data_IF_422961918294
#
_entry.id   IF_422961918294
#
_cell.length_a   1.000
_cell.length_b   1.000
_cell.length_c   1.000
_cell.angle_alpha   90.00
_cell.angle_beta   90.00
_cell.angle_gamma   90.00
#
_symmetry.space_group_name_H-M   'P 1'
#
loop_
_entity.id
_entity.type
_entity.pdbx_description
1 polymer ?
#
# COMPACT_ATOMS: atom_id res chain seq x y z
N UNK A 1 -9.98 -8.59 -8.46
CA UNK A 1 -10.93 -9.63 -7.69
C UNK A 1 -11.52 -10.43 -8.76
N UNK A 2 -12.80 -9.06 -9.67
CA UNK A 2 -13.70 -9.65 -10.18
C UNK A 2 -13.04 -9.97 -11.71
N UNK A 3 -12.34 -9.54 -12.17
CA UNK A 3 -11.40 -9.29 -13.82
C UNK A 3 -11.81 -10.68 -14.43
N UNK A 4 -13.50 -10.16 -15.56
CA UNK A 4 -13.41 -10.92 -16.84
C UNK A 4 -14.42 -9.98 -17.18
N UNK A 5 -13.91 -9.87 -19.02
CA UNK A 5 -14.37 -8.97 -19.68
C UNK A 5 -15.84 -9.15 -20.24
N UNK A 6 -16.30 -10.41 -20.38
CA UNK A 6 -17.61 -10.89 -20.31
C UNK A 6 -18.56 -10.50 -19.12
N UNK A 7 -18.63 -10.96 -18.35
CA UNK A 7 -19.09 -10.30 -16.98
C UNK A 7 -18.99 -9.12 -16.65
N UNK A 8 -18.10 -8.29 -16.90
CA UNK A 8 -18.04 -6.55 -16.80
C UNK A 8 -18.30 -5.83 -17.37
N UNK A 9 -18.96 -6.46 -19.03
CA UNK A 9 -19.45 -6.21 -19.88
C UNK A 9 -20.62 -5.95 -19.83
N UNK A 10 -21.63 -7.16 -19.14
CA UNK A 10 -23.08 -7.35 -18.50
C UNK A 10 -23.34 -6.26 -17.38
N UNK A 11 -22.64 -6.51 -16.24
CA UNK A 11 -22.35 -5.43 -15.40
C UNK A 11 -22.67 -3.77 -15.41
N UNK A 12 -21.39 -3.56 -17.13
CA UNK A 12 -21.51 -1.86 -17.38
C UNK A 12 -22.96 -1.87 -18.14
N UNK A 13 -23.53 -2.93 -19.04
CA UNK A 13 -24.72 -2.39 -19.61
C UNK A 13 -25.80 -2.33 -18.61
N UNK A 14 -26.08 -3.16 -17.80
CA UNK A 14 -27.24 -2.90 -16.88
C UNK A 14 -26.97 -1.42 -16.20
N UNK A 15 -25.56 -0.79 -15.70
CA UNK A 15 -25.41 0.25 -14.70
C UNK A 15 -25.45 1.16 -15.67
N UNK A 16 -25.27 1.28 -17.25
CA UNK A 16 -25.32 2.34 -18.17
C UNK A 16 -26.96 2.45 -18.29
N UNK A 17 -27.54 1.43 -18.13
CA UNK A 17 -29.08 1.36 -18.97
C UNK A 17 -29.63 2.04 -17.08
N UNK A 18 -29.43 1.80 -16.13
CA UNK A 18 -29.68 2.70 -14.77
C UNK A 18 -29.63 3.89 -14.80
N UNK A 19 -27.90 3.91 -15.47
CA UNK A 19 -27.74 6.31 -15.82
C UNK A 19 -28.22 6.53 -16.72
N UNK A 20 -28.61 5.73 -17.82
CA UNK A 20 -29.61 6.70 -19.05
C UNK A 20 -30.93 7.01 -18.68
N UNK A 21 -31.61 5.55 -17.95
CA UNK A 21 -33.05 6.24 -17.64
C UNK A 21 -33.31 6.42 -16.24
N UNK A 22 -32.15 7.45 -15.39
CA UNK A 22 -32.48 7.51 -13.67
C UNK A 22 -33.86 8.13 -13.71
N UNK A 23 -34.30 8.94 -14.54
CA UNK A 23 -35.58 9.94 -14.70
C UNK A 23 -36.90 8.70 -14.04
N UNK A 24 -36.92 8.08 -15.41
CA UNK A 24 -37.94 7.04 -15.87
C UNK A 24 -38.01 5.77 -14.53
N UNK A 25 -36.53 5.25 -14.11
CA UNK A 25 -36.24 4.08 -13.40
C UNK A 25 -35.81 5.22 -11.60
N UNK A 26 -36.36 5.76 -11.20
CA UNK A 26 -36.38 6.72 -10.03
C UNK A 26 -37.37 6.28 -9.16
N UNK A 27 -38.55 5.26 -9.66
CA UNK A 27 -39.20 4.47 -9.05
C UNK A 27 -38.32 3.27 -8.18
N UNK A 28 -37.60 2.92 -8.73
CA UNK A 28 -36.51 1.37 -8.24
C UNK A 28 -35.64 2.57 -6.95
N UNK A 29 -36.26 4.18 -6.70
CA UNK A 29 -35.45 4.04 -5.42
C UNK A 29 -36.16 3.96 -4.02
N UNK A 30 -37.35 3.75 -4.63
CA UNK A 30 -38.57 3.34 -3.42
C UNK A 30 -38.79 2.02 -2.99
N UNK A 31 -37.88 1.06 -3.43
CA UNK A 31 -37.94 -0.59 -3.33
C UNK A 31 -36.21 -0.33 -2.16
N UNK A 32 -36.69 -1.16 -1.30
CA UNK A 32 -35.53 -0.91 -0.42
C UNK A 32 -34.38 -1.99 -0.98
N UNK A 33 -35.02 -2.70 -1.63
CA UNK A 33 -34.07 -4.11 -2.06
C UNK A 33 -33.14 -2.97 -3.23
N UNK A 34 -33.92 -2.46 -4.07
CA UNK A 34 -33.29 -1.75 -5.73
C UNK A 34 -32.73 0.27 -5.05
N UNK A 35 -32.77 0.05 -3.96
CA UNK A 35 -32.41 1.50 -3.69
C UNK A 35 -30.93 1.36 -3.57
N UNK A 36 -30.26 0.55 -3.05
CA UNK A 36 -29.02 0.51 -2.99
C UNK A 36 -28.71 0.57 -4.52
N UNK A 37 -28.59 -0.54 -5.07
CA UNK A 37 -28.17 -0.29 -6.62
C UNK A 37 -28.28 1.01 -7.72
N UNK A 38 -29.68 1.63 -7.14
CA UNK A 38 -30.00 3.03 -8.02
C UNK A 38 -28.81 4.03 -8.04
N UNK A 39 -28.87 4.22 -6.25
CA UNK A 39 -27.83 4.84 -5.42
C UNK A 39 -26.68 4.82 -5.80
N UNK A 40 -26.11 3.39 -5.65
CA UNK A 40 -24.81 2.88 -6.87
C UNK A 40 -24.24 3.25 -7.80
N UNK A 41 -25.34 3.81 -8.48
CA UNK A 41 -25.25 3.60 -10.22
C UNK A 41 -24.03 3.63 -11.25
N UNK A 42 -23.36 4.41 -10.56
CA UNK A 42 -22.51 5.41 -10.63
C UNK A 42 -20.95 4.76 -10.67
N UNK A 43 -21.33 3.96 -8.99
CA UNK A 43 -19.77 2.80 -8.67
C UNK A 43 -20.45 1.49 -9.41
N UNK A 44 -21.38 1.24 -9.76
CA UNK A 44 -21.48 -0.26 -10.33
C UNK A 44 -20.97 0.10 -11.81
N UNK A 45 -21.19 1.04 -12.54
CA UNK A 45 -20.79 1.56 -13.75
C UNK A 45 -19.46 1.64 -13.79
N UNK A 46 -18.40 1.84 -12.95
CA UNK A 46 -17.57 2.30 -12.84
C UNK A 46 -16.38 1.00 -12.47
N UNK A 47 -17.22 0.08 -11.72
CA UNK A 47 -16.67 -1.10 -11.49
C UNK A 47 -16.66 -2.15 -12.48
N UNK A 48 -17.94 -1.95 -13.85
CA UNK A 48 -17.97 -2.59 -14.43
C UNK A 48 -16.83 -2.54 -15.87
N UNK A 49 -16.50 -1.21 -15.89
CA UNK A 49 -15.58 -0.69 -16.71
C UNK A 49 -13.96 -1.03 -16.75
N UNK A 50 -13.79 -1.04 -15.37
CA UNK A 50 -12.69 -1.36 -14.33
C UNK A 50 -11.92 -2.97 -14.98
N UNK A 51 -13.23 -3.72 -14.49
CA UNK A 51 -13.71 -5.21 -14.63
C UNK A 51 -12.91 -5.47 -16.12
N UNK A 52 -13.91 -4.31 -16.75
CA UNK A 52 -13.32 -4.81 -18.27
C UNK A 52 -12.13 -4.91 -18.61
N UNK A 53 -11.20 -3.71 -18.60
CA UNK A 53 -10.04 -3.29 -18.87
C UNK A 53 -9.16 -4.50 -17.92
N UNK A 54 -9.72 -4.98 -16.54
CA UNK A 54 -8.97 -5.96 -15.96
C UNK A 54 -8.72 -7.38 -16.78
N UNK A 55 -10.14 -7.69 -17.43
CA UNK A 55 -10.40 -8.72 -18.05
C UNK A 55 -9.96 -9.13 -19.61
N UNK A 56 -9.60 -7.53 -19.92
CA UNK A 56 -8.66 -7.74 -21.25
C UNK A 56 -7.01 -7.75 -20.71
N UNK A 57 -6.57 -7.29 -19.62
CA UNK A 57 -5.60 -7.73 -19.48
C UNK A 57 -5.38 -9.11 -18.63
N UNK A 58 -6.14 -9.91 -17.76
CA UNK A 58 -6.32 -11.29 -17.86
C UNK A 58 -6.33 -12.01 -18.85
N UNK A 59 -6.55 -11.52 -20.46
CA UNK A 59 -7.17 -12.08 -21.53
C UNK A 59 -8.32 -13.41 -21.22
N UNK A 60 -9.21 -12.94 -20.32
CA UNK A 60 -10.27 -13.90 -20.20
C UNK A 60 -11.87 -12.98 -20.60
N UNK A 61 -12.12 -13.75 -21.34
CA UNK A 61 -14.07 -13.64 -21.44
C UNK A 61 -14.96 -14.81 -21.07
N UNK A 62 -15.53 -14.92 -20.27
CA UNK A 62 -16.23 -16.14 -19.82
C UNK A 62 -15.31 -17.81 -19.84
N UNK A 63 -14.07 -17.50 -19.07
CA UNK A 63 -13.77 -18.38 -19.06
C UNK A 63 -12.79 -19.12 -20.34
N UNK A 64 -12.34 -18.20 -21.09
CA UNK A 64 -11.72 -18.33 -22.82
C UNK A 64 -11.19 -17.39 -22.94
N UNK A 65 -9.60 -17.69 -23.43
CA UNK A 65 -8.84 -16.32 -23.75
C UNK A 65 -9.00 -15.88 -25.05
N UNK A 66 -8.89 -14.22 -25.42
CA UNK A 66 -8.88 -13.70 -27.01
C UNK A 66 -7.56 -14.05 -27.12
N UNK A 67 -7.50 -14.34 -28.77
CA UNK A 67 -6.24 -14.51 -29.73
C UNK A 67 -6.28 -13.07 -30.11
N UNK A 68 -5.89 -11.94 -30.23
CA UNK A 68 -6.07 -10.50 -30.29
C UNK A 68 -4.84 -10.50 -31.34
N UNK A 69 -3.57 -10.53 -30.24
CA UNK A 69 -2.25 -9.92 -31.32
C UNK A 69 -1.19 -12.05 -31.60
N UNK A 70 -0.21 -11.97 -32.13
CA UNK A 70 0.08 -12.83 -32.31
C UNK A 70 0.87 -13.46 -31.11
N UNK A 71 0.86 -14.82 -30.51
CA UNK A 71 1.45 -15.21 -28.68
C UNK A 71 2.45 -14.98 -29.26
N UNK A 72 3.43 -15.05 -28.01
CA UNK A 72 4.62 -15.01 -28.14
C UNK A 72 5.16 -16.61 -27.50
N UNK A 73 4.45 -17.52 -27.72
CA UNK A 73 4.68 -19.22 -27.69
C UNK A 73 4.81 -19.71 -28.81
N UNK A 74 5.35 -20.41 -29.51
CA UNK A 74 5.06 -21.68 -30.39
C UNK A 74 5.19 -22.86 -29.81
N UNK A 75 4.28 -23.95 -30.31
CA UNK A 75 4.10 -25.17 -29.97
C UNK A 75 4.88 -26.02 -31.18
N UNK A 76 5.29 -26.94 -30.62
CA UNK A 76 6.14 -27.60 -31.83
C UNK A 76 5.39 -28.50 -32.65
N UNK A 77 5.50 -28.86 -33.81
CA UNK A 77 5.03 -29.18 -35.09
C UNK A 77 4.61 -30.91 -34.95
N UNK A 78 5.54 -31.48 -34.15
CA UNK A 78 5.65 -32.83 -34.27
C UNK A 78 5.00 -33.34 -32.76
N UNK A 79 3.92 -33.24 -33.13
CA UNK A 79 2.92 -34.06 -32.04
C UNK A 79 3.15 -35.50 -32.00
N UNK A 80 3.81 -35.57 -30.96
CA UNK A 80 4.41 -37.41 -30.28
C UNK A 80 2.60 -37.94 -30.05
N UNK A 81 1.68 -38.74 -30.66
CA UNK A 81 0.65 -38.88 -30.36
C UNK A 81 0.35 -38.13 -29.17
N UNK A 82 -1.39 -39.04 -28.89
CA UNK A 82 -2.01 -38.77 -27.82
C UNK A 82 -1.19 -38.66 -26.42
N UNK A 83 -1.44 -38.23 -25.62
CA UNK A 83 -0.54 -38.11 -24.14
C UNK A 83 0.61 -37.54 -24.16
N UNK A 84 1.76 -37.05 -24.74
CA UNK A 84 2.88 -36.67 -24.53
C UNK A 84 2.80 -35.09 -24.21
N UNK A 85 3.53 -34.75 -23.29
CA UNK A 85 3.62 -33.89 -22.49
C UNK A 85 4.54 -32.96 -23.62
N UNK A 86 4.42 -31.76 -24.10
CA UNK A 86 4.70 -30.96 -25.32
C UNK A 86 5.08 -29.54 -24.47
N UNK A 87 6.24 -29.15 -24.44
CA UNK A 87 6.72 -28.14 -23.89
C UNK A 87 6.86 -26.76 -25.40
N UNK A 88 6.44 -25.95 -24.88
CA UNK A 88 6.31 -24.74 -26.23
C UNK A 88 7.41 -24.01 -25.93
N UNK A 89 7.81 -23.55 -26.98
CA UNK A 89 9.29 -22.57 -27.22
C UNK A 89 8.80 -21.56 -27.08
N UNK A 90 9.14 -20.44 -26.31
CA UNK A 90 9.25 -19.09 -26.32
C UNK A 90 10.05 -18.44 -27.54
N UNK A 91 9.57 -17.68 -28.47
CA UNK A 91 9.51 -16.73 -29.22
C UNK A 91 10.60 -15.24 -28.86
N UNK A 92 11.11 -14.72 -29.65
CA UNK A 92 11.76 -13.49 -29.77
C UNK A 92 10.68 -12.23 -29.06
N UNK A 93 9.57 -12.61 -28.87
CA UNK A 93 8.46 -11.17 -28.74
C UNK A 93 7.65 -11.60 -27.43
N UNK A 94 7.32 -10.21 -26.92
CA UNK A 94 6.25 -10.51 -25.86
C UNK A 94 4.78 -9.96 -25.91
N UNK A 95 4.06 -10.61 -25.41
CA UNK A 95 1.98 -10.40 -26.02
C UNK A 95 2.27 -8.77 -25.29
N UNK A 96 1.78 -8.14 -26.40
CA UNK A 96 1.53 -6.97 -26.41
C UNK A 96 0.67 -6.47 -25.45
N UNK A 97 -0.39 -6.74 -24.84
CA UNK A 97 -1.22 -6.63 -24.04
C UNK A 97 -1.81 -7.34 -22.97
N UNK A 98 -1.53 -7.75 -21.82
CA UNK A 98 -2.43 -8.70 -21.02
C UNK A 98 -1.50 -10.17 -20.94
N UNK A 99 -2.13 -11.10 -20.87
CA UNK A 99 -1.55 -12.56 -20.35
C UNK A 99 -1.79 -13.30 -21.88
N UNK A 100 -0.48 -14.42 -22.31
CA UNK A 100 -0.67 -14.31 -23.13
C UNK A 100 -1.50 -15.42 -23.81
N UNK A 101 -2.40 -16.20 -24.78
CA UNK A 101 -3.73 -16.63 -24.90
C UNK A 101 -3.11 -18.16 -24.80
N UNK A 102 -1.18 -18.49 -24.91
CA UNK A 102 -0.82 -20.35 -25.00
C UNK A 102 -1.23 -20.80 -23.44
N UNK A 103 -1.23 -19.60 -22.67
CA UNK A 103 -0.99 -20.31 -21.33
C UNK A 103 -2.29 -20.91 -21.12
N UNK A 104 -3.29 -20.39 -21.41
CA UNK A 104 -5.22 -21.01 -21.48
C UNK A 104 -5.38 -22.56 -21.21
N UNK A 105 -4.31 -22.92 -22.26
CA UNK A 105 -4.29 -24.36 -22.36
C UNK A 105 -3.22 -25.27 -22.08
N UNK A 106 -2.22 -24.47 -21.41
CA UNK A 106 -0.95 -25.16 -20.41
C UNK A 106 -1.70 -25.79 -19.14
N UNK A 107 -1.10 -27.06 -18.90
CA UNK A 107 -1.07 -27.51 -17.65
C UNK A 107 -0.50 -27.22 -16.33
N UNK A 108 0.30 -26.46 -16.80
CA UNK A 108 1.09 -24.93 -15.54
C UNK A 108 0.62 -23.46 -15.71
N UNK A 109 -0.37 -23.33 -15.90
CA UNK A 109 -1.46 -21.76 -16.20
C UNK A 109 -1.58 -21.21 -14.94
N UNK A 110 -1.99 -22.45 -13.92
CA UNK A 110 -2.26 -22.14 -12.43
C UNK A 110 -0.92 -21.76 -11.84
N UNK A 111 -0.17 -22.10 -12.18
CA UNK A 111 1.59 -21.99 -11.46
C UNK A 111 1.58 -20.97 -11.83
N UNK A 112 1.64 -20.23 -13.17
CA UNK A 112 2.12 -19.01 -13.75
C UNK A 112 1.19 -18.11 -13.09
N UNK A 113 -0.46 -18.23 -13.14
CA UNK A 113 -1.12 -17.26 -13.11
C UNK A 113 -1.05 -16.98 -11.66
N UNK A 114 -1.42 -18.28 -10.69
CA UNK A 114 -0.80 -17.76 -8.97
C UNK A 114 0.32 -16.96 -8.72
N UNK A 115 1.66 -17.15 -9.36
CA UNK A 115 2.38 -16.55 -9.29
C UNK A 115 2.58 -14.76 -9.71
N UNK A 116 2.18 -14.75 -11.00
CA UNK A 116 2.00 -13.80 -11.58
C UNK A 116 0.57 -12.44 -10.48
N UNK A 117 -0.56 -12.96 -9.97
CA UNK A 117 -1.57 -12.59 -9.25
C UNK A 117 -0.56 -12.37 -7.72
N UNK A 118 -0.26 -12.89 -6.90
CA UNK A 118 0.22 -13.36 -5.89
C UNK A 118 1.73 -11.82 -5.61
N UNK A 119 2.07 -11.49 -6.84
CA UNK A 119 3.32 -10.75 -7.21
C UNK A 119 2.55 -9.05 -7.28
N UNK A 120 1.21 -9.05 -8.18
CA UNK A 120 1.03 -7.95 -8.53
C UNK A 120 -0.04 -7.23 -7.48
N UNK A 121 -0.56 -8.68 -6.49
CA UNK A 121 -1.30 -7.83 -5.49
C UNK A 121 -0.74 -7.32 -4.56
N UNK A 122 0.75 -8.06 -4.07
CA UNK A 122 1.45 -7.42 -3.36
C UNK A 122 2.32 -5.73 -3.73
N UNK A 123 2.43 -5.43 -5.15
CA UNK A 123 3.00 -4.53 -5.70
C UNK A 123 1.44 -3.38 -5.72
N UNK A 124 0.26 -3.54 -6.18
CA UNK A 124 -0.81 -3.09 -5.78
C UNK A 124 -0.99 -2.42 -4.38
N UNK A 125 -0.90 -3.75 -3.50
CA UNK A 125 -1.12 -3.26 -2.25
C UNK A 125 -0.44 -2.10 -1.50
N UNK A 126 1.35 -2.62 -1.84
CA UNK A 126 2.13 -1.05 -1.14
C UNK A 126 1.96 -0.01 -1.94
N UNK A 127 1.63 0.31 -3.31
CA UNK A 127 1.23 1.79 -3.50
C UNK A 127 0.53 1.64 -2.83
N UNK A 128 -0.82 1.27 -2.84
CA UNK A 128 -1.96 1.73 -2.30
C UNK A 128 -2.30 2.35 -0.81
N UNK A 129 -1.33 1.29 0.14
CA UNK A 129 -0.81 1.97 1.52
C UNK A 129 -0.35 2.75 1.47
N UNK A 130 1.22 3.03 0.90
CA UNK A 130 1.85 4.85 0.53
C UNK A 130 0.75 5.49 0.52
N UNK A 131 -0.03 5.11 -0.66
CA UNK A 131 -1.04 6.58 -1.36
C UNK A 131 -1.19 7.06 0.33
N UNK A 132 -2.40 6.36 1.02
CA UNK A 132 -3.18 6.45 2.53
C UNK A 132 -1.98 7.10 3.35
N UNK A 133 -0.44 6.76 3.57
CA UNK A 133 0.79 7.16 4.08
C UNK A 133 0.71 8.79 4.06
N UNK A 134 0.82 8.81 2.35
CA UNK A 134 1.20 10.01 1.88
C UNK A 134 -0.33 11.31 2.08
N UNK A 135 -1.20 10.65 2.28
CA UNK A 135 -2.48 11.86 2.31
C UNK A 135 -2.62 12.44 3.64
N UNK A 136 -1.88 11.70 5.04
CA UNK A 136 -1.26 12.34 6.27
C UNK A 136 -0.70 13.81 5.96
N UNK A 137 0.37 14.44 5.15
CA UNK A 137 0.96 15.03 5.04
C UNK A 137 0.70 16.73 4.29
N UNK A 138 -0.78 16.34 3.33
CA UNK A 138 -2.06 17.47 3.39
C UNK A 138 -2.78 18.07 4.53
N UNK A 139 -3.11 16.71 5.04
CA UNK A 139 -3.37 17.23 6.61
C UNK A 139 -2.82 17.86 7.72
N UNK A 140 -1.34 17.19 7.83
CA UNK A 140 -0.57 18.20 8.72
C UNK A 140 -0.15 19.40 8.52
N UNK A 141 0.23 19.63 7.12
CA UNK A 141 0.23 21.05 6.31
C UNK A 141 -1.38 21.99 6.42
N UNK A 142 -2.07 21.20 6.74
CA UNK A 142 -3.23 22.35 6.63
C UNK A 142 -3.45 22.59 8.13
N UNK A 143 -3.35 21.71 9.01
CA UNK A 143 -3.64 22.30 10.38
C UNK A 143 -2.19 22.74 11.18
N UNK A 144 -1.56 22.61 9.89
CA UNK A 144 0.02 23.31 10.23
C UNK A 144 0.83 22.80 11.59
N UNK A 145 0.56 21.19 12.25
CA UNK A 145 1.19 20.45 12.67
C UNK A 145 2.48 19.67 12.51
N UNK A 146 3.52 20.62 11.85
CA UNK A 146 4.99 20.04 11.62
C UNK A 146 5.92 18.64 12.17
N UNK A 147 5.17 19.36 13.02
CA UNK A 147 5.66 17.95 14.37
C UNK A 147 5.59 16.52 13.42
N UNK A 148 4.18 16.30 13.36
CA UNK A 148 3.91 15.19 12.99
C UNK A 148 4.09 14.54 11.44
N UNK A 149 4.60 15.55 10.93
CA UNK A 149 5.28 15.34 9.31
C UNK A 149 6.95 14.26 9.74
N UNK A 150 7.58 15.22 10.63
CA UNK A 150 8.97 14.82 10.90
C UNK A 150 8.94 13.55 11.78
N UNK A 151 8.32 13.29 12.73
CA UNK A 151 8.28 12.62 13.94
C UNK A 151 7.27 11.22 13.57
N UNK A 152 5.88 11.23 12.68
CA UNK A 152 4.87 10.17 12.37
C UNK A 152 5.47 10.21 10.73
N UNK A 153 4.99 10.70 9.90
CA UNK A 153 4.95 10.53 8.33
C UNK A 153 6.38 9.90 8.37
N UNK A 154 7.51 10.38 8.31
CA UNK A 154 8.70 10.13 7.58
C UNK A 154 9.40 8.63 8.47
N UNK A 155 8.89 8.88 9.50
CA UNK A 155 9.97 7.40 10.04
C UNK A 155 8.81 5.97 9.50
N UNK A 156 7.53 6.28 9.63
CA UNK A 156 5.92 5.46 8.66
C UNK A 156 6.96 5.06 7.28
N UNK A 157 6.96 6.36 6.55
CA UNK A 157 7.50 5.58 5.59
C UNK A 157 8.76 4.85 5.32
N UNK A 158 9.68 5.50 5.64
CA UNK A 158 10.94 5.11 5.34
C UNK A 158 11.09 3.36 6.47
N UNK A 159 9.89 3.03 7.22
CA UNK A 159 9.56 1.71 7.73
C UNK A 159 9.04 0.99 6.52
N UNK A 160 7.96 1.16 6.14
CA UNK A 160 7.76 0.66 4.79
C UNK A 160 8.40 0.22 3.76
N UNK A 161 9.02 1.19 3.65
CA UNK A 161 9.87 1.09 2.31
C UNK A 161 11.17 0.35 2.55
N UNK A 162 11.63 0.35 3.72
CA UNK A 162 12.84 -0.39 4.10
C UNK A 162 12.26 -2.29 3.92
N UNK A 163 11.02 -2.67 4.28
CA UNK A 163 10.68 -3.67 4.43
C UNK A 163 9.89 -4.15 3.03
N UNK A 164 8.40 -3.53 2.48
CA UNK A 164 7.74 -3.88 1.94
C UNK A 164 8.19 -2.94 0.60
N UNK A 165 9.07 -2.01 0.87
CA UNK A 165 9.45 -1.02 -0.82
C UNK A 165 10.53 -1.99 -1.78
N UNK A 166 11.70 -2.90 -0.32
CA UNK A 166 12.27 -3.93 -1.06
C UNK A 166 12.00 -4.82 -1.85
N UNK A 167 10.53 -5.45 -0.99
CA UNK A 167 10.09 -6.77 -1.58
C UNK A 167 9.79 -6.35 -2.86
N UNK A 168 8.80 -4.96 -3.12
CA UNK A 168 7.94 -4.81 -5.00
C UNK A 168 9.47 -4.40 -5.14
N UNK A 169 10.65 -4.11 -5.00
CA UNK A 169 12.32 -3.77 -5.89
C UNK A 169 12.58 -4.91 -6.30
N UNK A 170 12.23 -5.97 -5.47
CA UNK A 170 12.71 -7.30 -5.42
C UNK A 170 11.57 -8.04 -6.48
N UNK A 171 10.54 -7.89 -6.33
CA UNK A 171 9.85 -8.74 -7.22
C UNK A 171 10.56 -8.11 -8.93
N UNK A 172 10.22 -6.25 -8.97
CA UNK A 172 10.92 -5.87 -10.26
C UNK A 172 11.57 -6.33 -10.77
N UNK A 173 13.02 -6.16 -9.96
CA UNK A 173 13.60 -7.16 -10.53
C UNK A 173 14.10 -8.37 -10.98
N UNK A 174 13.91 -8.75 -10.15
CA UNK A 174 13.34 -10.47 -10.71
C UNK A 174 12.88 -10.57 -11.82
N UNK A 175 11.37 -9.92 -12.05
CA UNK A 175 11.17 -9.66 -13.56
C UNK A 175 11.52 -9.08 -15.06
N UNK A 176 12.99 -7.81 -14.38
CA UNK A 176 13.40 -7.24 -15.33
C UNK A 176 15.00 -8.51 -15.55
N UNK A 177 15.17 -9.24 -14.97
CA UNK A 177 16.60 -9.87 -14.95
C UNK A 177 16.51 -11.58 -15.53
N UNK A 178 16.98 -11.53 -16.69
CA UNK A 178 16.81 -12.83 -17.46
C UNK A 178 17.90 -13.78 -16.52
N UNK A 179 17.19 -14.61 -15.79
CA UNK A 179 17.82 -15.63 -15.15
C UNK A 179 18.27 -17.10 -15.69
N UNK A 180 17.93 -16.73 -17.19
CA UNK A 180 18.33 -18.67 -17.94
C UNK A 180 19.01 -18.07 -18.79
N UNK A 181 19.43 -16.78 -19.19
CA UNK A 181 21.08 -16.13 -20.04
C UNK A 181 22.00 -17.44 -19.95
N UNK A 182 22.49 -17.65 -21.11
CA UNK A 182 23.73 -18.21 -21.39
C UNK A 182 24.99 -17.44 -21.67
N UNK A 183 26.24 -16.99 -20.74
CA UNK A 183 27.24 -16.25 -21.16
C UNK A 183 27.52 -17.01 -22.55
N UNK A 184 28.74 -16.66 -23.12
CA UNK A 184 29.79 -16.97 -24.49
C UNK A 184 30.01 -18.13 -24.22
N UNK A 185 30.18 -18.76 -23.24
CA UNK A 185 31.03 -19.77 -22.86
C UNK A 185 29.85 -20.93 -22.50
N UNK A 186 28.48 -20.80 -22.73
CA UNK A 186 28.00 -21.52 -22.46
C UNK A 186 27.36 -22.05 -20.57
N UNK A 187 27.79 -21.06 -19.93
CA UNK A 187 27.32 -21.20 -18.57
C UNK A 187 26.32 -20.56 -18.26
N UNK A 188 24.99 -21.10 -17.41
CA UNK A 188 24.21 -19.74 -17.16
C UNK A 188 24.64 -18.77 -16.47
N UNK A 189 24.43 -17.28 -16.38
CA UNK A 189 24.86 -15.91 -16.01
C UNK A 189 24.36 -16.25 -14.64
N UNK A 190 23.34 -17.15 -14.15
CA UNK A 190 22.83 -16.75 -13.03
C UNK A 190 22.38 -18.14 -12.67
N UNK A 191 22.50 -18.21 -11.52
CA UNK A 191 22.75 -19.86 -10.88
C UNK A 191 21.52 -20.58 -10.48
N UNK A 192 20.21 -19.38 -10.04
CA UNK A 192 18.94 -19.99 -10.10
C UNK A 192 18.48 -18.81 -9.57
N UNK A 193 16.67 -18.93 -9.83
CA UNK A 193 16.15 -17.46 -9.76
C UNK A 193 15.75 -17.27 -7.80
N UNK A 194 16.05 -16.72 -7.15
CA UNK A 194 16.03 -16.89 -5.82
C UNK A 194 14.61 -16.71 -5.36
N UNK A 195 14.06 -17.41 -3.98
CA UNK A 195 12.66 -17.05 -3.50
C UNK A 195 12.45 -16.02 -2.90
N UNK A 196 11.65 -14.98 -3.18
CA UNK A 196 11.21 -14.39 -2.61
C UNK A 196 10.66 -14.08 -1.57
N UNK A 197 10.40 -15.44 -0.49
CA UNK A 197 9.78 -15.38 0.29
C UNK A 197 10.64 -15.75 1.39
N UNK A 198 11.61 -16.48 1.22
CA UNK A 198 12.40 -16.92 1.82
C UNK A 198 13.70 -15.97 2.23
N UNK A 199 14.19 -14.86 1.18
CA UNK A 199 14.84 -14.08 1.31
C UNK A 199 14.25 -13.03 2.32
N UNK A 200 12.88 -12.74 2.59
CA UNK A 200 12.44 -11.99 3.15
C UNK A 200 12.76 -12.46 4.58
N UNK A 201 12.18 -13.72 5.09
CA UNK A 201 12.36 -14.46 6.22
C UNK A 201 14.20 -14.46 6.61
N UNK A 202 15.05 -14.51 5.67
CA UNK A 202 16.04 -14.68 6.54
C UNK A 202 16.91 -13.18 6.64
N UNK A 203 16.24 -12.34 5.70
CA UNK A 203 16.51 -11.10 5.67
C UNK A 203 16.48 -11.02 7.77
N UNK A 204 15.26 -11.19 8.60
CA UNK A 204 15.04 -10.99 9.75
C UNK A 204 15.66 -11.95 10.67
N UNK A 205 16.21 -13.16 9.87
CA UNK A 205 16.36 -14.53 11.30
C UNK A 205 18.08 -14.28 10.72
N UNK A 206 18.79 -13.88 10.13
CA UNK A 206 19.85 -14.54 9.99
C UNK A 206 20.68 -13.17 9.26
N UNK A 207 20.31 -12.13 9.21
CA UNK A 207 21.49 -10.58 8.88
C UNK A 207 22.39 -10.52 8.39
N UNK A 208 22.70 -10.74 7.12
CA UNK A 208 24.08 -10.50 6.44
C UNK A 208 24.60 -11.74 6.02
N UNK A 209 23.30 -13.00 5.50
CA UNK A 209 24.18 -14.05 5.57
C UNK A 209 23.04 -14.27 4.06
N UNK A 210 23.97 -14.40 2.60
CA UNK A 210 23.09 -14.66 1.98
C UNK A 210 23.87 -15.46 0.91
N UNK A 211 23.72 -16.73 0.69
CA UNK A 211 24.40 -17.87 -0.40
C UNK A 211 24.42 -17.69 -1.44
N UNK A 212 25.45 -17.83 -1.66
CA UNK A 212 26.14 -17.34 -2.97
C UNK A 212 25.15 -17.94 -4.13
N UNK A 213 24.74 -19.07 -4.50
CA UNK A 213 23.82 -19.32 -4.79
C UNK A 213 22.38 -18.41 -5.06
N UNK A 214 21.83 -17.62 -4.16
CA UNK A 214 20.68 -16.92 -4.00
C UNK A 214 21.20 -15.75 -4.10
N UNK A 215 22.16 -15.07 -4.26
CA UNK A 215 22.18 -13.80 -4.52
C UNK A 215 21.81 -13.09 -5.93
N UNK A 216 20.73 -12.48 -5.83
CA UNK A 216 20.25 -11.27 -6.62
C UNK A 216 21.58 -10.65 -7.20
N UNK A 217 21.19 -9.03 -6.70
CA UNK A 217 22.51 -8.59 -6.97
C UNK A 217 23.75 -8.33 -5.65
N UNK A 218 25.14 -7.83 -6.87
CA UNK A 218 26.35 -7.33 -5.57
C UNK A 218 26.18 -6.81 -4.85
N UNK A 219 26.48 -6.64 -3.06
CA UNK A 219 26.14 -5.79 -2.18
C UNK A 219 24.50 -6.15 -1.44
N UNK A 220 23.68 -7.13 -2.06
CA UNK A 220 22.82 -7.44 -1.50
C UNK A 220 22.72 -8.11 0.06
N UNK A 221 23.64 -8.85 1.39
CA UNK A 221 23.88 -8.81 2.05
C UNK A 221 23.22 -7.38 3.08
N UNK A 222 24.79 -6.49 2.50
CA UNK A 222 25.16 -5.26 3.40
C UNK A 222 23.89 -4.49 3.08
N UNK A 223 23.20 -4.41 1.97
CA UNK A 223 21.87 -3.76 1.75
C UNK A 223 20.67 -3.84 2.35
N UNK A 224 20.35 -5.34 2.77
CA UNK A 224 19.63 -6.11 3.53
C UNK A 224 19.87 -5.49 5.11
N UNK A 225 20.98 -5.97 6.05
CA UNK A 225 21.31 -5.40 7.34
C UNK A 225 21.00 -4.33 7.30
N UNK A 226 21.71 -2.99 6.09
CA UNK A 226 21.45 -1.56 6.68
C UNK A 226 19.41 -1.11 6.40
N UNK A 227 18.98 -2.05 5.48
CA UNK A 227 17.62 -1.92 5.84
C UNK A 227 16.91 -2.29 6.75
N UNK A 228 17.44 -3.42 7.48
CA UNK A 228 17.09 -4.06 8.31
C UNK A 228 17.36 -3.14 9.59
N UNK A 229 18.64 -2.66 9.98
CA UNK A 229 18.61 -1.73 10.86
C UNK A 229 17.76 0.02 11.01
N UNK A 230 17.67 0.39 9.72
CA UNK A 230 16.69 1.59 9.51
C UNK A 230 15.69 1.04 10.22
N UNK A 231 15.04 0.28 9.57
CA UNK A 231 13.45 -0.13 10.33
C UNK A 231 13.74 -0.12 11.86
N UNK A 232 14.79 -1.47 12.33
CA UNK A 232 14.66 -0.83 14.19
C UNK A 232 14.91 0.08 14.50
N UNK A 233 15.75 1.31 13.64
CA UNK A 233 15.84 2.72 14.05
C UNK A 233 14.05 3.13 14.50
N UNK A 234 13.75 3.12 13.32
CA UNK A 234 12.29 3.81 13.00
C UNK A 234 10.85 3.29 13.90
N UNK A 235 11.04 2.52 14.84
CA UNK A 235 10.16 2.06 15.88
C UNK A 235 10.71 2.64 16.86
N UNK A 236 11.45 3.03 18.20
CA UNK A 236 12.09 3.41 18.78
C UNK A 236 11.55 5.30 18.33
N UNK A 237 11.96 5.43 17.02
CA UNK A 237 11.62 7.03 16.52
C UNK A 237 10.44 7.65 16.95
N UNK A 238 9.57 6.58 16.40
CA UNK A 238 8.24 7.06 16.56
C UNK A 238 7.71 7.18 17.86
N UNK A 239 8.08 6.13 18.68
CA UNK A 239 7.20 5.98 19.71
C UNK A 239 8.01 7.25 20.86
N UNK A 240 9.05 7.01 20.94
CA UNK A 240 9.58 8.03 21.79
C UNK A 240 9.50 9.64 21.21
N UNK A 241 9.89 10.44 20.08
CA UNK A 241 9.80 11.43 20.32
C UNK A 241 8.90 12.36 19.84
N UNK A 242 8.08 11.94 19.24
CA UNK A 242 6.74 12.78 19.40
C UNK A 242 6.52 13.35 21.42
N UNK A 243 6.20 12.15 21.84
CA UNK A 243 5.93 12.63 23.50
C UNK A 243 6.86 13.34 24.14
N UNK A 244 8.10 13.02 23.79
CA UNK A 244 9.52 13.69 24.28
C UNK A 244 9.50 15.42 24.19
N UNK A 245 9.40 16.04 22.85
CA UNK A 245 9.40 16.93 22.51
C UNK A 245 7.53 17.55 22.66
N UNK A 246 6.93 17.11 22.96
CA UNK A 246 5.53 17.82 23.75
C UNK A 246 5.52 17.79 24.96
N UNK A 247 6.54 17.33 25.81
CA UNK A 247 7.13 17.07 27.15
C UNK A 247 7.71 18.61 27.27
N UNK A 248 8.88 18.46 26.70
CA UNK A 248 9.72 19.69 26.49
C UNK A 248 8.76 20.81 25.80
N UNK A 249 8.04 20.74 24.78
CA UNK A 249 7.43 22.40 24.74
C UNK A 249 6.61 22.79 26.07
N UNK A 250 5.53 21.75 26.67
CA UNK A 250 4.80 21.82 27.42
C UNK A 250 6.04 22.52 28.85
N UNK A 251 6.97 21.94 29.10
CA UNK A 251 8.22 22.46 30.18
C UNK A 251 8.44 23.76 30.18
N UNK A 252 8.40 23.85 28.64
CA UNK A 252 9.40 25.81 28.26
C UNK A 252 7.85 26.46 28.35
N UNK A 253 7.03 26.05 28.34
CA UNK A 253 6.03 26.96 28.12
C UNK A 253 5.09 27.15 29.78
N UNK A 254 5.40 26.44 30.42
CA UNK A 254 5.53 26.61 32.57
C UNK A 254 6.64 27.27 33.10
N UNK A 255 7.93 27.33 32.04
CA UNK A 255 9.15 27.89 32.38
C UNK A 255 8.78 29.09 31.60
N UNK A 256 8.06 29.66 30.86
CA UNK A 256 8.06 31.08 30.69
C UNK A 256 6.49 32.13 31.29
N UNK A 257 6.52 31.18 32.21
CA UNK A 257 5.19 31.99 33.53
C UNK A 257 4.00 32.00 32.73
N UNK A 258 3.32 31.52 31.58
CA UNK A 258 1.84 30.94 31.78
C UNK A 258 1.60 29.81 32.18
N UNK A 259 2.11 29.27 32.75
CA UNK A 259 1.31 28.50 33.56
C UNK A 259 1.06 28.48 34.51
N UNK A 260 0.86 30.15 35.40
CA UNK A 260 0.81 30.23 36.76
C UNK A 260 -0.35 31.46 37.06
N UNK A 261 -0.96 31.96 35.84
CA UNK A 261 -1.85 32.97 35.49
C UNK A 261 -3.47 32.93 35.33
N UNK A 262 -3.56 31.41 36.27
CA UNK A 262 -5.31 31.10 35.87
C UNK A 262 -5.73 30.24 37.50
N UNK A 263 -4.54 30.07 37.90
CA UNK A 263 -4.63 29.27 39.67
C UNK A 263 -4.67 30.80 40.40
N UNK A 264 -5.92 31.28 40.85
CA UNK A 264 -6.26 32.35 42.00
C UNK A 264 -6.15 33.89 41.28
N UNK A 265 -7.03 34.19 41.14
CA UNK A 265 -6.94 35.71 41.33
C UNK A 265 -8.79 35.74 41.51
N UNK A 266 -9.22 35.32 42.86
CA UNK A 266 -10.06 35.60 43.07
C UNK A 266 -10.00 37.42 43.38
N UNK A 267 -10.29 38.08 42.98
CA UNK A 267 -10.22 40.01 43.51
C UNK A 267 -11.69 39.80 44.25
N UNK A 268 -11.09 39.97 45.52
CA UNK A 268 -12.31 40.32 46.65
C UNK A 268 -12.08 41.72 46.37
N UNK A 269 -13.41 42.48 45.88
CA UNK A 269 -14.06 43.71 46.07
C UNK A 269 -14.48 43.99 46.99
N UNK A 270 -13.69 44.42 47.99
CA UNK A 270 -14.04 45.59 48.96
C UNK A 270 -12.81 46.72 48.61
N UNK A 271 -13.20 48.18 48.48
CA UNK A 271 -12.43 48.85 48.63
C UNK A 271 -12.53 50.17 47.53
N UNK A 272 -13.28 50.69 47.85
CA UNK A 272 -13.30 52.32 46.91
C UNK A 272 -12.00 53.55 46.87
N UNK A 273 -11.70 53.15 45.32
CA UNK A 273 -11.14 54.49 45.31
C UNK A 273 -10.46 54.15 43.81
N UNK A 274 -11.10 54.58 42.37
CA UNK A 274 -10.26 55.67 41.99
C UNK A 274 -9.25 55.36 40.54
N UNK A 275 -9.93 54.99 39.12
CA UNK A 275 -8.83 55.20 38.27
C UNK A 275 -7.68 54.46 37.60
N UNK A 276 -8.44 53.72 36.63
CA UNK A 276 -7.31 52.50 35.59
C UNK A 276 -8.39 51.87 34.90
N UNK A 277 -7.85 52.02 33.37
CA UNK A 277 -8.80 51.70 32.36
C UNK A 277 -8.48 50.10 32.31
N UNK A 278 -9.42 49.09 32.32
CA UNK A 278 -9.37 47.70 32.52
C UNK A 278 -9.50 48.14 30.84
N UNK A 279 -8.21 47.27 30.23
CA UNK A 279 -8.35 46.90 28.81
C UNK A 279 -8.88 45.27 29.03
N UNK A 280 -9.73 44.74 28.20
CA UNK A 280 -10.50 43.48 28.50
C UNK A 280 -9.52 42.95 26.86
N UNK A 281 -8.95 42.53 27.10
CA UNK A 281 -8.48 41.56 25.72
C UNK A 281 -9.42 40.01 26.01
N UNK A 282 -10.22 39.73 25.04
CA UNK A 282 -10.86 38.88 24.89
C UNK A 282 -10.00 37.76 24.19
N UNK A 283 -9.36 37.16 25.02
CA UNK A 283 -8.22 35.67 24.44
C UNK A 283 -9.53 34.54 24.59
N UNK A 284 -9.07 34.08 23.60
CA UNK A 284 -10.49 33.14 22.95
C UNK A 284 -10.02 31.89 24.07
N UNK A 285 -10.82 31.00 25.03
CA UNK A 285 -10.68 30.36 25.71
C UNK A 285 -10.03 29.17 24.63
N UNK A 286 -9.27 28.77 24.60
CA UNK A 286 -8.87 27.59 24.38
C UNK A 286 -8.68 26.53 25.45
N UNK A 287 -9.38 25.49 25.87
CA UNK A 287 -9.92 24.95 26.61
C UNK A 287 -8.38 23.64 26.54
N UNK A 288 -7.33 24.42 27.77
CA UNK A 288 -6.24 23.72 27.69
C UNK A 288 -6.75 21.80 28.41
N UNK A 289 -6.65 21.38 27.34
CA UNK A 289 -6.34 20.01 27.65
C UNK A 289 -5.43 19.79 28.41
N UNK A 290 -5.88 19.42 29.74
CA UNK A 290 -4.71 18.71 30.57
C UNK A 290 -3.42 17.85 29.94
N UNK A 291 -2.34 18.35 30.14
CA UNK A 291 -0.76 18.01 29.32
C UNK A 291 -0.63 16.51 30.41
N UNK A 292 -1.57 15.25 29.87
CA UNK A 292 -0.97 14.08 30.55
C UNK A 292 0.15 13.48 29.82
N UNK A 293 1.03 13.54 30.21
CA UNK A 293 1.89 12.86 29.50
C UNK A 293 2.26 11.65 29.08
N UNK A 294 1.01 10.98 30.88
CA UNK A 294 1.33 9.55 30.42
C UNK A 294 0.53 9.07 29.59
N UNK A 295 -0.74 9.68 29.69
CA UNK A 295 -1.74 10.09 28.14
C UNK A 295 -1.12 9.77 27.28
N UNK A 296 -0.71 10.48 26.97
CA UNK A 296 -0.25 11.04 25.30
C UNK A 296 1.47 9.77 24.71
N UNK A 297 1.93 9.57 26.17
CA UNK A 297 2.92 8.24 26.04
C UNK A 297 1.94 7.04 25.36
N UNK A 298 0.84 6.77 26.51
CA UNK A 298 0.15 5.40 25.94
C UNK A 298 -0.29 5.26 24.76
N UNK A 299 -1.28 6.18 24.18
CA UNK A 299 -1.64 6.85 23.18
C UNK A 299 -0.86 6.29 22.06
N UNK A 300 0.44 6.97 22.12
CA UNK A 300 1.78 7.01 20.93
C UNK A 300 2.67 5.77 20.67
N UNK A 301 2.53 4.78 22.12
CA UNK A 301 2.99 3.67 22.38
C UNK A 301 1.86 2.20 21.30
N UNK A 302 0.60 2.53 21.85
CA UNK A 302 -0.70 1.42 20.88
C UNK A 302 -0.38 2.00 19.37
N UNK A 303 -0.41 3.29 18.91
CA UNK A 303 -0.08 4.25 17.39
C UNK A 303 0.64 3.39 17.08
N UNK A 304 1.99 3.12 17.40
CA UNK A 304 3.39 2.24 16.94
C UNK A 304 2.86 0.77 16.81
N UNK A 305 2.67 0.45 17.86
CA UNK A 305 2.47 -0.83 18.43
C UNK A 305 1.30 -1.29 16.54
N UNK A 306 0.35 -0.58 16.53
CA UNK A 306 -0.88 -0.70 15.76
C UNK A 306 -0.38 -0.73 14.05
N UNK A 307 0.39 0.22 13.98
CA UNK A 307 1.20 1.12 13.12
C UNK A 307 2.31 -0.57 12.19
N UNK A 308 3.05 -0.99 13.32
CA UNK A 308 3.72 -1.93 12.84
C UNK A 308 3.59 -2.89 12.71
N UNK A 309 2.35 -3.62 12.96
CA UNK A 309 1.50 -4.84 13.08
C UNK A 309 1.04 -4.50 11.42
N UNK A 310 -0.52 -3.97 11.94
CA UNK A 310 -1.37 -3.22 11.33
C UNK A 310 -0.13 -2.97 9.19
N UNK A 311 0.87 -2.71 9.46
CA UNK A 311 1.72 -2.61 7.65
C UNK A 311 1.58 -3.89 7.47
N UNK A 312 2.73 -4.61 8.49
CA UNK A 312 2.38 -6.24 8.25
C UNK A 312 1.04 -7.20 7.87
N UNK A 313 0.52 -6.95 8.60
CA UNK A 313 -1.11 -7.69 8.29
C UNK A 313 -2.13 -7.44 6.96
N UNK A 314 -2.09 -5.88 6.88
CA UNK A 314 -2.26 -5.32 5.39
C UNK A 314 -1.54 -5.54 4.12
N UNK A 315 -0.31 -6.07 4.10
CA UNK A 315 0.60 -6.47 3.03
C UNK A 315 0.46 -7.59 2.69
N UNK A 316 -0.04 -8.79 3.75
CA UNK A 316 -0.48 -9.74 3.71
C UNK A 316 -2.17 -10.29 3.43
N UNK A 317 -2.91 -9.66 3.78
CA UNK A 317 -4.18 -9.25 3.13
C UNK A 317 -4.66 -8.75 2.15
#
# INVERSE_FOLDING_TARGET
>A
MFGDLGHGFLMTLCAALLCAFEKRLAWLAKDESLRMFYTGRYIILLMGVFSMFTGLLYNDIFSRAMSIFSSGWAWPTDHGGEGVTVEATKLDHVYPIGIDPAWHHAGNSLLFTNSYKMKMSIVLGVIHMTLGICLQVPNALHFKKRINILHVFIPQIIFLFSIFGYLVFAIIFKWSTDWYARDASGELTHISPPSLLNMLIYMFLSPGNVSDSEKMFRGQAALQTFLLLLALVCVPWMLLVKPLILRKEHQKIISEGYGRISSHVRVSSEGEGLGGAVVVSEQEEMEEDDFDFADIMINQTIHTIEFCLNSISNTAS
#
